data_IF_260901838186
#
_entry.id   IF_260901838186
#
_cell.length_a   1.000
_cell.length_b   1.000
_cell.length_c   1.000
_cell.angle_alpha   90.00
_cell.angle_beta   90.00
_cell.angle_gamma   90.00
#
_symmetry.space_group_name_H-M   'P 1'
#
loop_
_entity.id
_entity.type
_entity.pdbx_description
1 polymer ?
#
# COMPACT_ATOMS: atom_id res chain seq x y z
N UNK A 1 -2.01 6.81 -22.36
CA UNK A 1 -1.67 7.89 -21.24
C UNK A 1 0.07 7.64 -21.63
N UNK A 2 1.32 8.54 -21.58
CA UNK A 2 2.59 8.41 -21.94
C UNK A 2 3.07 7.55 -20.22
N UNK A 3 4.24 6.84 -20.40
CA UNK A 3 4.79 6.25 -19.26
C UNK A 3 5.91 8.03 -19.15
N UNK A 4 5.90 8.11 -17.66
CA UNK A 4 7.07 9.57 -17.67
C UNK A 4 7.86 8.83 -16.22
N UNK A 5 8.70 9.34 -16.55
CA UNK A 5 9.69 9.61 -15.56
C UNK A 5 10.27 10.47 -14.20
N UNK A 6 10.17 9.77 -13.03
CA UNK A 6 10.44 10.94 -11.41
C UNK A 6 11.66 10.86 -10.77
N UNK A 7 11.61 11.89 -10.00
CA UNK A 7 12.76 11.84 -9.45
C UNK A 7 14.03 11.87 -9.75
N UNK A 8 14.77 11.91 -11.12
CA UNK A 8 16.16 11.67 -11.55
C UNK A 8 16.05 9.85 -11.92
N UNK A 9 14.71 8.99 -12.77
CA UNK A 9 14.59 8.82 -12.72
C UNK A 9 14.78 6.65 -12.27
N UNK A 10 14.30 7.49 -11.15
CA UNK A 10 14.01 6.13 -9.80
C UNK A 10 12.60 6.23 -9.83
N UNK A 11 11.85 6.91 -10.31
CA UNK A 11 9.85 6.42 -10.64
C UNK A 11 9.79 6.84 -11.66
N UNK A 12 9.04 5.52 -12.35
CA UNK A 12 7.99 5.58 -13.38
C UNK A 12 6.56 5.70 -12.88
N UNK A 13 6.09 5.89 -13.62
CA UNK A 13 4.89 6.48 -13.84
C UNK A 13 3.83 7.10 -15.08
N UNK A 14 1.95 6.91 -14.70
CA UNK A 14 1.56 7.82 -15.48
C UNK A 14 1.29 9.41 -15.00
N UNK A 15 1.29 10.55 -15.65
CA UNK A 15 0.58 11.88 -15.11
C UNK A 15 -0.63 11.77 -15.98
N UNK A 16 -1.79 12.58 -15.31
CA UNK A 16 -2.81 12.63 -15.20
C UNK A 16 -2.93 14.03 -15.77
N UNK A 17 -3.76 14.92 -16.54
CA UNK A 17 -3.65 16.18 -17.04
C UNK A 17 -2.78 17.29 -16.95
N UNK A 18 -2.67 18.60 -17.04
CA UNK A 18 -1.45 19.28 -17.22
C UNK A 18 -0.58 20.33 -16.50
N UNK A 19 -1.75 20.33 -15.11
CA UNK A 19 -1.38 21.13 -13.99
C UNK A 19 -0.71 20.35 -13.20
N UNK A 20 -0.05 20.88 -12.02
CA UNK A 20 0.65 20.28 -10.97
C UNK A 20 -0.22 19.30 -10.26
N UNK A 21 -0.21 17.94 -9.98
CA UNK A 21 -0.72 16.89 -9.85
C UNK A 21 -1.19 17.46 -7.94
N UNK A 22 -2.48 17.53 -8.00
CA UNK A 22 -3.13 17.59 -6.65
C UNK A 22 -2.86 15.79 -5.87
N UNK A 23 -2.90 14.80 -6.97
CA UNK A 23 -3.19 13.44 -6.04
C UNK A 23 -2.49 12.56 -6.53
N UNK A 24 -1.78 11.49 -5.95
CA UNK A 24 -0.50 10.57 -5.85
C UNK A 24 -1.43 9.57 -5.74
N UNK A 25 -1.34 8.71 -6.39
CA UNK A 25 -1.61 7.39 -6.19
C UNK A 25 -0.51 6.16 -6.13
N UNK A 26 -0.54 5.43 -5.43
CA UNK A 26 0.56 3.95 -5.14
C UNK A 26 -0.74 2.53 -4.67
N UNK A 27 -0.08 1.80 -5.51
CA UNK A 27 -0.48 0.52 -5.65
C UNK A 27 -0.25 -0.45 -4.74
N UNK A 28 -0.60 -1.06 -4.92
CA UNK A 28 -0.41 -3.09 -4.21
C UNK A 28 0.69 -3.45 -4.15
N UNK A 29 0.96 -4.36 -3.68
CA UNK A 29 2.28 -5.66 -3.91
C UNK A 29 2.07 -6.49 -5.29
N UNK A 30 2.63 -6.44 -6.50
CA UNK A 30 3.08 -6.50 -7.35
C UNK A 30 2.15 -6.47 -8.47
N UNK A 31 1.89 -5.29 -8.40
CA UNK A 31 0.59 -4.29 -9.24
C UNK A 31 1.51 -3.40 -9.76
N UNK A 32 0.93 -2.09 -10.77
CA UNK A 32 1.51 -1.21 -10.88
C UNK A 32 0.29 0.29 -11.25
N UNK A 33 1.15 1.20 -11.81
CA UNK A 33 0.85 2.47 -12.14
C UNK A 33 -0.69 2.28 -12.69
N UNK A 34 -0.91 1.21 -13.04
CA UNK A 34 -2.37 0.87 -14.12
C UNK A 34 -2.98 0.74 -13.02
N UNK A 35 -3.37 0.50 -12.22
CA UNK A 35 -4.51 0.14 -11.38
C UNK A 35 -5.57 1.30 -11.45
N UNK A 36 -5.08 2.61 -11.16
CA UNK A 36 -6.10 3.87 -11.04
C UNK A 36 -6.25 4.57 -11.93
N UNK A 37 -5.91 4.09 -13.45
CA UNK A 37 -6.15 4.63 -14.50
C UNK A 37 -7.94 5.40 -14.51
N UNK A 38 -8.72 4.24 -14.74
CA UNK A 38 -10.29 4.97 -14.16
C UNK A 38 -10.70 5.58 -13.34
N UNK A 39 -9.69 5.76 -12.33
CA UNK A 39 -9.93 6.70 -10.73
C UNK A 39 -9.43 7.84 -10.89
N UNK A 40 -8.29 8.25 -11.72
CA UNK A 40 -7.73 9.30 -12.32
C UNK A 40 -8.00 10.19 -13.26
N UNK A 41 -8.63 9.41 -14.35
CA UNK A 41 -9.08 9.58 -15.31
C UNK A 41 -9.65 11.61 -15.27
N UNK A 42 -9.24 12.64 -15.80
CA UNK A 42 -9.59 13.70 -15.88
C UNK A 42 -8.82 14.36 -14.60
N UNK A 43 -8.33 14.17 -13.69
CA UNK A 43 -7.77 14.86 -12.81
C UNK A 43 -6.19 15.24 -13.19
N UNK A 44 -5.54 16.52 -12.61
CA UNK A 44 -4.66 16.33 -12.11
C UNK A 44 -3.62 15.70 -11.25
N UNK A 45 -2.93 14.22 -11.77
CA UNK A 45 -2.74 13.54 -10.84
C UNK A 45 -1.63 12.69 -11.36
N UNK A 46 -0.80 11.92 -10.37
CA UNK A 46 -0.10 10.86 -10.39
C UNK A 46 0.31 10.17 -10.44
N UNK A 47 0.02 8.30 -11.01
CA UNK A 47 0.42 7.47 -10.76
C UNK A 47 1.38 6.58 -10.76
N UNK A 48 2.21 6.06 -10.15
CA UNK A 48 3.71 5.39 -10.04
C UNK A 48 3.58 4.38 -9.66
N UNK A 49 5.18 3.43 -10.33
CA UNK A 49 4.69 2.58 -9.97
C UNK A 49 6.16 2.33 -9.18
N UNK A 50 5.82 1.48 -7.65
CA UNK A 50 6.83 1.74 -6.89
C UNK A 50 7.96 0.90 -7.19
N UNK A 51 9.34 1.39 -6.43
CA UNK A 51 10.51 0.80 -6.75
C UNK A 51 10.36 -0.82 -6.57
N UNK A 52 10.98 -1.57 -7.60
CA UNK A 52 10.86 -3.10 -7.88
C UNK A 52 9.41 -3.33 -8.48
N UNK A 53 8.50 -2.64 -8.84
CA UNK A 53 7.18 -2.91 -9.83
C UNK A 53 7.48 -2.20 -10.86
N UNK A 54 6.56 -2.89 -11.78
CA UNK A 54 6.74 -2.44 -13.41
C UNK A 54 7.69 -1.92 -13.58
N UNK A 55 8.21 -0.67 -14.29
CA UNK A 55 9.50 -0.30 -14.66
C UNK A 55 10.63 0.72 -13.84
N UNK A 56 10.40 0.78 -12.25
CA UNK A 56 10.79 1.24 -11.66
C UNK A 56 11.87 0.30 -10.99
N UNK A 57 12.85 0.68 -11.08
CA UNK A 57 13.95 -0.25 -10.49
C UNK A 57 13.39 -1.01 -8.54
N UNK A 58 14.33 -1.91 -8.58
CA UNK A 58 14.20 -2.85 -7.34
C UNK A 58 15.41 -1.83 -6.28
N UNK A 59 14.59 -1.58 -5.38
CA UNK A 59 15.36 -1.08 -3.60
C UNK A 59 17.35 -1.82 -4.23
N UNK A 60 18.15 -1.54 -3.09
CA UNK A 60 19.23 -1.86 -2.92
C UNK A 60 19.29 -2.47 -1.66
N UNK A 61 18.51 -2.40 -1.28
CA UNK A 61 18.57 -2.36 0.35
C UNK A 61 16.94 -2.82 0.94
N UNK A 62 16.92 -4.34 1.74
CA UNK A 62 16.00 -4.84 2.78
C UNK A 62 15.85 -3.58 3.22
N UNK A 63 14.39 -3.20 3.29
CA UNK A 63 13.42 -2.51 4.28
C UNK A 63 11.81 -2.21 4.40
N UNK A 64 11.67 -1.86 5.31
CA UNK A 64 9.78 -1.85 5.56
C UNK A 64 9.43 -0.49 4.77
N UNK A 65 8.18 -0.51 4.90
CA UNK A 65 7.42 -0.06 4.01
C UNK A 65 7.59 2.46 4.74
N UNK A 66 8.38 2.46 5.90
CA UNK A 66 8.71 3.39 6.00
C UNK A 66 10.50 3.90 4.86
N UNK A 67 11.11 2.82 4.80
CA UNK A 67 12.38 3.23 3.84
C UNK A 67 11.34 2.83 2.71
N UNK A 68 10.85 2.22 2.10
CA UNK A 68 9.96 2.69 0.77
C UNK A 68 8.98 4.00 0.60
N UNK A 69 8.33 4.61 2.01
CA UNK A 69 8.14 5.56 1.75
C UNK A 69 9.06 7.07 1.78
N UNK A 70 10.27 6.87 2.07
CA UNK A 70 11.71 7.90 1.97
C UNK A 70 12.09 7.80 0.69
N UNK A 71 12.09 6.37 -0.60
CA UNK A 71 12.03 6.42 -1.75
C UNK A 71 11.39 7.01 -2.67
N UNK A 72 10.04 7.16 -2.05
CA UNK A 72 8.49 7.78 -3.02
C UNK A 72 8.60 8.97 -2.90
N UNK A 73 8.91 9.50 -1.44
CA UNK A 73 8.81 11.06 -1.12
C UNK A 73 9.28 12.45 -1.90
N UNK A 74 10.13 12.08 -3.14
CA UNK A 74 10.48 12.65 -3.78
C UNK A 74 9.76 13.38 -4.67
N UNK A 75 8.76 12.50 -5.13
CA UNK A 75 7.43 12.70 -5.69
C UNK A 75 6.60 14.25 -5.47
N UNK A 76 6.44 14.31 -4.15
CA UNK A 76 5.68 15.26 -3.59
C UNK A 76 6.12 16.58 -3.70
N UNK A 77 7.68 16.94 -4.07
CA UNK A 77 8.36 18.01 -4.68
C UNK A 77 7.84 18.56 -5.57
N UNK A 78 7.34 17.63 -6.89
CA UNK A 78 6.76 17.85 -7.95
C UNK A 78 5.38 18.34 -7.79
N UNK A 79 4.69 17.88 -7.09
CA UNK A 79 3.41 18.96 -6.74
C UNK A 79 2.87 20.44 -6.04
N UNK A 80 1.83 20.37 -6.52
CA UNK A 80 1.12 21.81 -6.02
C UNK A 80 0.67 21.29 -4.60
N UNK A 81 1.47 21.54 -3.66
CA UNK A 81 0.66 20.89 -2.19
C UNK A 81 -0.31 22.19 -1.42
N UNK A 82 -0.68 21.34 -0.40
CA UNK A 82 -1.00 19.86 0.11
C UNK A 82 -1.67 19.20 -1.18
N UNK A 83 -1.36 17.75 -1.18
CA UNK A 83 -2.17 16.95 -2.09
C UNK A 83 -2.62 15.37 -0.98
N UNK A 84 -3.63 14.82 -1.71
CA UNK A 84 -4.45 13.76 -1.40
C UNK A 84 -3.61 12.42 -2.33
N UNK A 85 -3.30 11.87 -0.84
CA UNK A 85 -2.48 10.59 -1.29
C UNK A 85 -3.40 9.30 -1.33
N UNK A 86 -3.67 8.81 -2.16
CA UNK A 86 -3.96 7.42 -2.36
C UNK A 86 -3.34 5.91 -2.31
N UNK A 87 -4.06 5.30 -1.75
CA UNK A 87 -3.09 4.29 -1.36
C UNK A 87 -3.37 2.93 -1.38
N UNK A 88 -3.25 1.79 -2.26
CA UNK A 88 -3.91 0.28 -2.35
C UNK A 88 -2.87 -0.32 -1.30
N UNK A 89 -3.20 -1.45 -0.68
CA UNK A 89 -2.46 -2.32 -0.11
C UNK A 89 -1.24 -1.98 0.65
N UNK A 90 -0.08 -2.20 -0.05
CA UNK A 90 1.23 -2.14 0.13
C UNK A 90 1.72 -0.43 0.19
N UNK A 91 1.05 0.07 -1.26
CA UNK A 91 0.99 1.38 -1.46
C UNK A 91 0.21 2.61 -0.20
N UNK A 92 -0.97 1.97 0.13
CA UNK A 92 -1.59 2.49 1.52
C UNK A 92 -0.52 2.53 2.49
N UNK A 93 0.52 1.56 2.74
CA UNK A 93 1.33 1.31 3.80
C UNK A 93 2.34 2.75 4.03
N UNK A 94 2.50 2.87 2.87
CA UNK A 94 3.52 3.85 2.23
C UNK A 94 2.98 5.20 2.29
N UNK A 95 1.44 5.33 1.73
CA UNK A 95 0.77 6.69 2.36
C UNK A 95 0.52 6.87 3.85
N UNK A 96 1.40 6.46 4.58
CA UNK A 96 0.91 5.99 6.50
C UNK A 96 2.10 6.72 6.38
N UNK A 97 3.18 6.10 6.14
CA UNK A 97 4.13 6.55 6.38
C UNK A 97 4.67 8.57 6.04
N UNK A 98 4.43 8.65 4.76
CA UNK A 98 4.78 9.81 4.05
C UNK A 98 3.54 10.96 5.08
N UNK A 99 2.27 10.59 5.33
CA UNK A 99 1.78 11.30 5.86
C UNK A 99 2.34 11.95 7.47
N UNK A 100 2.97 10.80 7.85
CA UNK A 100 3.93 10.72 9.21
C UNK A 100 5.06 12.00 8.81
N UNK A 101 5.56 11.90 8.05
CA UNK A 101 7.39 12.24 7.65
C UNK A 101 6.98 13.61 6.70
N UNK A 102 5.81 13.88 6.32
CA UNK A 102 5.26 14.76 5.40
C UNK A 102 3.99 15.81 5.62
N UNK A 103 3.93 15.76 6.64
CA UNK A 103 2.24 16.18 7.34
C UNK A 103 1.90 17.16 6.55
N UNK A 104 3.02 18.50 6.41
CA UNK A 104 2.51 19.78 5.69
C UNK A 104 2.12 19.18 4.09
N UNK A 105 2.68 18.14 3.21
CA UNK A 105 2.45 17.86 2.65
C UNK A 105 1.26 17.33 1.76
N UNK A 106 0.32 16.92 2.67
CA UNK A 106 -0.50 15.55 2.63
C UNK A 106 -2.08 16.57 3.18
N UNK A 107 -2.99 17.06 2.52
CA UNK A 107 -4.09 17.19 2.62
C UNK A 107 -5.14 16.29 2.89
N UNK A 108 -4.67 15.05 3.08
CA UNK A 108 -6.10 13.91 2.92
C UNK A 108 -5.18 13.05 2.45
N UNK A 109 -5.80 12.06 2.93
CA UNK A 109 -5.38 10.12 2.20
C UNK A 109 -6.50 9.56 2.03
N UNK A 110 -6.43 8.88 0.55
CA UNK A 110 -7.77 7.88 0.55
C UNK A 110 -7.08 6.37 0.54
N UNK A 111 -7.43 5.46 1.21
CA UNK A 111 -6.97 4.37 1.75
C UNK A 111 -7.42 3.05 1.25
N UNK A 112 -7.13 2.04 0.70
CA UNK A 112 -8.17 0.95 0.08
C UNK A 112 -7.13 -0.42 0.60
N UNK A 113 -7.64 -0.93 1.14
CA UNK A 113 -7.06 -3.04 1.32
C UNK A 113 -6.01 -2.39 1.96
N UNK A 114 -5.75 -2.41 2.99
CA UNK A 114 -4.11 -1.36 3.68
C UNK A 114 -4.60 -2.68 4.72
N UNK A 115 -3.66 -3.49 4.77
CA UNK A 115 -3.42 -4.18 6.51
C UNK A 115 -2.73 -3.50 7.67
N UNK A 116 -3.25 -2.61 7.80
CA UNK A 116 -3.11 -1.64 8.61
C UNK A 116 -2.71 -2.37 10.08
N UNK A 117 -2.98 -3.02 10.38
CA UNK A 117 -3.37 -3.34 12.00
C UNK A 117 -2.84 -5.15 11.54
N UNK A 118 -2.38 -5.83 12.43
CA UNK A 118 -2.36 -7.35 12.85
C UNK A 118 -3.62 -7.69 13.03
N UNK A 119 -4.56 -8.80 12.53
CA UNK A 119 -5.12 -9.17 12.57
C UNK A 119 -5.64 -9.52 14.11
N UNK A 120 -7.25 -9.46 14.47
CA UNK A 120 -7.51 -9.60 16.03
C UNK A 120 -7.53 -10.93 15.96
N UNK A 121 -7.96 -12.44 15.03
CA UNK A 121 -7.98 -13.68 15.33
C UNK A 121 -7.25 -13.59 13.55
N UNK A 122 -6.21 -14.49 14.25
CA UNK A 122 -5.34 -15.13 12.99
C UNK A 122 -6.37 -16.21 12.68
N UNK A 123 -6.19 -16.77 11.10
CA UNK A 123 -7.18 -17.53 10.46
C UNK A 123 -6.52 -18.35 10.45
N UNK A 124 -6.53 -19.51 11.13
CA UNK A 124 -5.73 -20.52 11.17
C UNK A 124 -4.51 -20.71 11.73
N UNK A 125 -3.64 -21.84 12.57
CA UNK A 125 -2.57 -21.87 12.59
C UNK A 125 -1.80 -21.95 11.37
N UNK A 126 -0.86 -21.78 11.25
CA UNK A 126 0.27 -22.27 10.34
C UNK A 126 0.57 -23.37 10.37
N UNK A 127 0.44 -24.18 8.92
CA UNK A 127 0.42 -25.51 9.34
C UNK A 127 1.52 -26.18 9.81
N UNK A 128 0.93 -27.13 10.44
CA UNK A 128 1.96 -27.67 12.09
C UNK A 128 3.40 -27.85 11.65
N UNK A 129 3.40 -28.49 10.08
CA UNK A 129 4.99 -28.91 9.82
C UNK A 129 5.44 -27.60 8.99
N UNK A 130 4.85 -26.18 8.62
CA UNK A 130 5.53 -25.67 8.84
C UNK A 130 6.03 -24.99 10.01
N UNK A 131 5.31 -24.70 11.36
CA UNK A 131 5.87 -24.23 12.37
C UNK A 131 6.87 -25.10 13.19
N UNK A 132 6.95 -26.66 13.05
CA UNK A 132 7.87 -27.30 13.14
C UNK A 132 9.22 -27.49 12.38
N UNK A 133 9.11 -26.90 10.96
CA UNK A 133 10.19 -26.79 10.16
C UNK A 133 10.83 -25.60 10.70
N UNK A 134 9.85 -24.23 11.21
CA UNK A 134 10.93 -23.37 11.78
C UNK A 134 11.34 -23.23 12.62
N UNK A 135 10.96 -24.35 13.85
CA UNK A 135 11.72 -23.91 15.10
C UNK A 135 12.65 -25.92 14.73
N UNK A 136 12.72 -26.14 13.90
CA UNK A 136 13.64 -27.47 13.59
C UNK A 136 15.31 -26.66 13.12
N UNK A 137 14.74 -25.46 12.12
CA UNK A 137 15.29 -24.57 11.77
C UNK A 137 16.39 -23.67 12.51
N UNK A 138 15.47 -23.13 13.53
CA UNK A 138 15.81 -22.66 15.00
C UNK A 138 16.94 -23.35 15.96
N UNK A 139 17.04 -24.46 15.63
CA UNK A 139 17.92 -25.54 16.42
C UNK A 139 18.90 -25.69 15.47
N UNK A 140 19.04 -25.60 14.36
CA UNK A 140 20.03 -26.34 13.22
C UNK A 140 19.87 -27.22 12.48
N UNK A 141 18.74 -27.89 13.11
CA UNK A 141 18.12 -29.39 12.52
C UNK A 141 18.48 -29.49 11.20
N UNK A 142 17.81 -28.19 10.66
CA UNK A 142 17.09 -28.19 8.76
C UNK A 142 17.99 -27.19 8.47
N UNK A 143 17.90 -27.03 7.34
CA UNK A 143 18.83 -25.84 5.96
C UNK A 143 17.93 -24.75 5.83
N UNK A 144 17.94 -24.08 5.45
CA UNK A 144 17.56 -22.91 4.74
C UNK A 144 16.68 -23.67 3.41
N UNK A 145 16.98 -23.97 2.84
CA UNK A 145 16.81 -24.50 1.56
C UNK A 145 15.62 -25.41 1.92
N UNK A 146 15.04 -26.37 2.83
CA UNK A 146 14.18 -27.21 3.75
C UNK A 146 13.28 -25.63 4.02
N UNK A 147 13.49 -25.02 5.06
CA UNK A 147 12.73 -24.01 4.81
C UNK A 147 11.83 -23.29 4.30
N UNK A 148 12.68 -22.89 3.11
CA UNK A 148 12.39 -22.10 1.78
C UNK A 148 11.35 -22.78 1.10
N UNK A 149 11.67 -24.77 1.24
CA UNK A 149 10.66 -25.23 0.29
C UNK A 149 9.48 -25.33 1.06
N UNK A 150 9.33 -24.85 2.19
CA UNK A 150 8.46 -25.03 3.27
C UNK A 150 6.92 -23.60 2.67
N UNK A 151 8.17 -22.65 2.98
CA UNK A 151 7.58 -21.63 2.50
C UNK A 151 7.01 -21.16 1.06
N UNK A 152 7.71 -22.02 -0.05
CA UNK A 152 6.61 -21.99 -1.25
C UNK A 152 6.13 -22.88 -0.82
N UNK A 153 5.76 -23.44 -0.82
CA UNK A 153 4.07 -24.86 -0.40
C UNK A 153 3.40 -24.14 0.29
N UNK A 154 3.74 -22.92 1.22
CA UNK A 154 2.50 -22.82 2.45
C UNK A 154 2.10 -21.07 2.45
N UNK A 155 3.57 -20.70 1.46
CA UNK A 155 3.52 -18.86 1.46
C UNK A 155 2.18 -18.47 0.62
N UNK A 156 2.20 -17.04 0.51
CA UNK A 156 1.11 -16.62 -0.46
C UNK A 156 1.85 -16.68 -1.61
N UNK A 157 0.50 -15.84 -2.81
CA UNK A 157 0.98 -16.36 -3.93
C UNK A 157 2.04 -14.71 -4.27
N UNK A 158 2.13 -13.51 -3.30
CA UNK A 158 3.37 -12.83 -3.52
C UNK A 158 4.20 -13.27 -2.41
N UNK A 159 4.76 -13.97 -1.81
CA UNK A 159 5.69 -14.62 -1.73
C UNK A 159 6.30 -15.30 -2.84
N UNK A 160 5.58 -16.25 -3.39
CA UNK A 160 6.06 -17.33 -4.47
C UNK A 160 6.41 -16.58 -5.53
N UNK A 161 5.20 -15.30 -6.18
CA UNK A 161 6.36 -14.72 -7.44
C UNK A 161 7.04 -13.66 -6.89
N UNK A 162 7.43 -13.02 -5.73
CA UNK A 162 8.80 -12.65 -5.27
C UNK A 162 10.15 -13.25 -5.02
N UNK A 163 11.03 -12.89 -5.26
CA UNK A 163 12.21 -13.36 -5.63
C UNK A 163 13.62 -12.28 -5.63
N UNK A 164 14.91 -13.01 -4.91
CA UNK A 164 15.58 -11.97 -4.52
C UNK A 164 15.27 -10.71 -2.91
N UNK A 165 15.88 -9.70 -3.11
CA UNK A 165 15.61 -8.65 -2.38
C UNK A 165 14.07 -8.06 -2.39
N UNK A 166 13.56 -8.42 -3.19
CA UNK A 166 11.78 -8.43 -3.16
C UNK A 166 10.70 -9.41 -2.53
N UNK A 167 11.35 -10.07 -2.29
CA UNK A 167 10.98 -11.40 -0.96
C UNK A 167 11.34 -11.05 0.28
N UNK A 168 12.87 -10.27 0.78
CA UNK A 168 12.91 -10.13 1.99
C UNK A 168 12.24 -8.71 2.15
N UNK A 169 11.72 -8.03 1.44
CA UNK A 169 10.78 -7.08 1.44
C UNK A 169 9.94 -6.83 1.89
N UNK A 170 9.17 -8.15 1.26
CA UNK A 170 7.52 -8.84 1.39
C UNK A 170 7.49 -9.25 2.60
N UNK A 171 8.47 -10.17 3.02
CA UNK A 171 8.56 -10.76 4.84
C UNK A 171 8.78 -9.91 5.62
N UNK A 172 9.50 -8.99 5.64
CA UNK A 172 9.76 -7.67 6.14
C UNK A 172 7.85 -6.98 6.45
N UNK A 173 7.60 -6.08 5.79
CA UNK A 173 6.28 -5.15 5.42
C UNK A 173 5.40 -6.42 6.06
N UNK A 174 5.10 -7.48 5.30
CA UNK A 174 3.65 -8.32 6.04
C UNK A 174 3.62 -8.61 7.60
N UNK A 175 4.88 -8.30 8.16
CA UNK A 175 5.11 -8.55 9.78
C UNK A 175 4.64 -7.61 10.84
N UNK A 176 4.39 -5.76 10.00
CA UNK A 176 4.50 -4.17 10.33
C UNK A 176 3.09 -4.30 10.41
N UNK A 177 3.39 -3.17 11.39
CA UNK A 177 1.49 -2.76 12.39
C UNK A 177 1.90 -0.90 12.44
N UNK A 178 0.57 -0.65 11.92
CA UNK A 178 0.79 0.79 12.20
C UNK A 178 -0.30 1.76 13.25
N UNK A 179 -0.16 1.23 13.91
CA UNK A 179 -1.48 1.67 15.13
C UNK A 179 -0.61 2.95 15.74
N UNK A 180 0.13 3.37 15.61
CA UNK A 180 1.33 4.31 16.15
C UNK A 180 1.15 5.58 14.94
N UNK A 181 1.26 5.10 14.25
CA UNK A 181 1.15 5.94 13.05
C UNK A 181 -0.17 6.62 12.50
N UNK A 182 -1.22 5.65 12.58
CA UNK A 182 -2.68 5.52 12.51
C UNK A 182 -2.89 6.94 13.90
N UNK A 183 -3.00 6.54 14.75
CA UNK A 183 -2.91 7.77 15.83
C UNK A 183 -2.14 9.37 15.77
N UNK A 184 -1.34 9.23 15.07
CA UNK A 184 -0.60 10.69 14.74
C UNK A 184 -0.95 11.19 13.33
N UNK A 185 -1.59 10.64 12.52
CA UNK A 185 -1.95 11.05 11.09
C UNK A 185 -3.54 12.22 11.61
N UNK A 186 -2.89 13.69 11.05
CA UNK A 186 -3.62 14.81 11.57
C UNK A 186 -4.75 14.77 10.15
N UNK A 187 -3.93 14.32 9.27
CA UNK A 187 -4.71 15.11 7.63
C UNK A 187 -5.71 13.97 7.80
N UNK A 188 -7.27 14.29 6.98
CA UNK A 188 -8.50 13.59 7.26
C UNK A 188 -8.20 12.34 6.05
N UNK A 189 -8.62 11.27 6.56
CA UNK A 189 -8.71 10.17 5.81
C UNK A 189 -9.90 9.06 5.48
N UNK A 190 -10.19 8.99 4.20
CA UNK A 190 -11.20 7.91 3.66
C UNK A 190 -10.75 6.46 3.94
N UNK A 191 -11.30 5.71 4.43
CA UNK A 191 -10.82 4.34 4.17
C UNK A 191 -12.04 4.01 2.76
N UNK A 192 -11.87 3.24 2.11
CA UNK A 192 -13.15 2.49 0.98
C UNK A 192 -12.20 1.05 0.43
N UNK A 193 -13.34 0.60 1.44
CA UNK A 193 -13.67 -1.23 1.55
C UNK A 193 -14.30 -2.13 0.68
N UNK A 194 -13.35 -3.09 0.37
CA UNK A 194 -14.43 -4.39 -0.12
C UNK A 194 -14.77 -4.93 1.17
N UNK A 195 -16.54 -5.22 1.59
CA UNK A 195 -16.72 -5.98 1.88
C UNK A 195 -16.09 -7.60 2.32
N UNK A 196 -15.78 -7.97 0.89
CA UNK A 196 -15.51 -9.33 0.67
C UNK A 196 -13.54 -9.42 0.72
N UNK A 197 -12.90 -8.30 1.00
CA UNK A 197 -11.59 -8.38 1.51
C UNK A 197 -11.14 -9.42 1.78
N UNK A 198 -10.21 -10.34 1.69
CA UNK A 198 -10.03 -11.84 2.16
C UNK A 198 -8.67 -11.02 3.01
N UNK A 199 -7.77 -10.48 2.11
CA UNK A 199 -6.53 -9.75 2.35
C UNK A 199 -6.10 -8.95 3.59
N UNK A 200 -6.97 -7.84 3.43
CA UNK A 200 -7.25 -7.01 4.55
C UNK A 200 -8.71 -6.60 5.09
N UNK A 201 -8.88 -7.86 6.20
CA UNK A 201 -10.30 -7.94 5.95
C UNK A 201 -10.94 -6.56 6.62
N UNK A 202 -12.46 -6.10 6.39
CA UNK A 202 -12.89 -4.94 6.49
C UNK A 202 -12.67 -4.84 8.07
N UNK A 203 -12.84 -5.71 9.44
CA UNK A 203 -12.88 -5.60 10.50
C UNK A 203 -10.98 -4.29 10.87
N UNK A 204 -10.33 -5.05 9.99
CA UNK A 204 -9.14 -3.92 10.11
C UNK A 204 -9.37 -2.28 9.54
N UNK A 205 -9.83 -2.18 8.46
CA UNK A 205 -10.60 -1.03 8.25
C UNK A 205 -11.09 -0.70 9.74
N UNK A 206 -12.59 -0.97 9.97
CA UNK A 206 -13.20 -0.50 11.34
C UNK A 206 -12.00 -0.07 12.14
N UNK A 207 -11.27 -1.01 12.72
CA UNK A 207 -10.52 -0.92 14.04
C UNK A 207 -8.99 0.67 13.59
N UNK A 208 -8.95 1.18 12.12
CA UNK A 208 -8.41 1.96 11.60
C UNK A 208 -8.63 3.22 12.26
N UNK A 209 -10.22 3.07 11.76
CA UNK A 209 -11.36 4.49 11.69
C UNK A 209 -11.37 4.76 12.96
N UNK A 210 -11.28 4.09 14.16
CA UNK A 210 -11.24 4.11 15.26
C UNK A 210 -9.88 4.88 15.82
N UNK A 211 -9.15 4.42 15.58
CA UNK A 211 -7.88 5.35 16.13
C UNK A 211 -7.17 6.41 15.34
N UNK A 212 -8.23 7.20 14.13
CA UNK A 212 -7.69 8.03 13.16
C UNK A 212 -8.55 9.23 14.00
N UNK A 213 -7.80 10.67 14.14
CA UNK A 213 -8.80 12.04 14.50
C UNK A 213 -9.96 11.89 13.92
N UNK A 214 -9.48 11.65 12.37
CA UNK A 214 -10.60 12.43 11.55
C UNK A 214 -10.82 11.43 10.13
N UNK A 215 -11.74 10.20 10.37
CA UNK A 215 -11.41 9.12 9.11
C UNK A 215 -13.54 9.28 8.86
N UNK A 216 -13.58 8.26 7.56
CA UNK A 216 -14.85 7.85 7.09
C UNK A 216 -14.46 6.58 7.00
N UNK A 217 -15.20 6.12 6.88
CA UNK A 217 -15.23 4.16 6.36
C UNK A 217 -16.33 4.17 5.53
N UNK A 218 -16.06 3.65 4.10
CA UNK A 218 -16.97 3.00 3.20
C UNK A 218 -16.71 2.14 2.96
N UNK A 219 -17.86 1.08 3.63
CA UNK A 219 -17.77 -0.25 2.73
C UNK A 219 -18.50 -0.49 1.66
N UNK A 220 -18.06 -1.60 0.31
CA UNK A 220 -18.61 -1.57 -0.62
C UNK A 220 -19.20 -2.97 -0.55
N UNK A 221 -20.59 -3.28 -1.02
CA UNK A 221 -21.09 -4.94 -1.17
C UNK A 221 -19.95 -5.30 -2.26
N UNK A 222 -19.96 -6.57 -2.03
CA UNK A 222 -19.87 -7.61 -2.77
C UNK A 222 -18.54 -7.02 -3.57
N UNK A 223 -17.35 -6.48 -3.29
CA UNK A 223 -15.95 -6.16 -3.68
C UNK A 223 -14.54 -6.81 -2.85
N UNK A 224 -14.52 -6.97 -3.59
CA UNK A 224 -12.50 -7.76 -3.18
C UNK A 224 -11.79 -6.69 -2.71
N UNK A 225 -10.30 -7.61 -2.63
CA UNK A 225 -9.35 -7.00 -2.46
C UNK A 225 -8.95 -5.06 -3.15
N UNK A 226 -9.39 -5.66 -4.65
CA UNK A 226 -9.12 -4.83 -5.54
C UNK A 226 -9.86 -3.83 -5.86
N UNK A 227 -10.15 -3.12 -4.91
CA UNK A 227 -11.48 -1.82 -5.06
C UNK A 227 -10.34 -0.60 -6.22
N UNK A 228 -9.42 -0.63 -6.46
CA UNK A 228 -8.80 0.13 -7.81
C UNK A 228 -9.24 -0.20 -8.77
N UNK A 229 -9.58 -1.54 -9.41
CA UNK A 229 -9.97 -2.11 -10.54
C UNK A 229 -11.12 -2.32 -10.48
N UNK A 230 -11.73 -2.63 -9.18
CA UNK A 230 -13.27 -3.34 -9.19
C UNK A 230 -13.84 -2.54 -8.91
N UNK A 231 -13.99 -1.26 -8.14
CA UNK A 231 -14.74 0.03 -7.52
C UNK A 231 -14.34 1.07 -7.89
N UNK A 232 -13.52 1.45 -9.07
CA UNK A 232 -12.96 2.75 -9.37
C UNK A 232 -13.50 3.96 -9.21
N UNK A 233 -15.17 4.04 -9.64
CA UNK A 233 -15.94 5.04 -9.11
C UNK A 233 -16.19 5.20 -7.69
N UNK A 234 -15.85 4.64 -6.86
CA UNK A 234 -15.87 4.77 -5.37
C UNK A 234 -14.76 5.08 -4.54
N UNK A 235 -13.74 4.77 -5.20
CA UNK A 235 -12.45 5.05 -5.40
C UNK A 235 -12.41 7.08 -5.48
N UNK A 236 -13.36 7.35 -6.81
CA UNK A 236 -13.02 8.36 -7.04
C UNK A 236 -13.91 9.56 -6.44
N UNK A 237 -14.83 8.97 -5.74
CA UNK A 237 -16.04 9.93 -4.92
C UNK A 237 -15.05 10.08 -4.03
N UNK A 238 -14.12 9.27 -3.35
CA UNK A 238 -13.41 9.22 -1.97
C UNK A 238 -12.37 10.72 -2.58
N UNK A 239 -11.62 10.50 -3.98
CA UNK A 239 -10.82 11.20 -4.03
C UNK A 239 -11.36 12.36 -4.11
N UNK A 240 -12.73 12.67 -5.17
CA UNK A 240 -13.10 14.05 -5.13
C UNK A 240 -13.19 15.12 -4.11
N UNK A 241 -13.82 14.32 -3.11
CA UNK A 241 -14.61 14.74 -1.31
C UNK A 241 -13.01 15.33 -0.80
N UNK A 242 -11.96 14.75 -1.39
CA UNK A 242 -10.96 15.14 -0.27
C UNK A 242 -10.25 16.21 -1.66
N UNK A 243 -10.41 16.24 -2.29
CA UNK A 243 -9.51 17.53 -3.24
C UNK A 243 -11.07 18.71 -2.86
N UNK A 244 -12.17 18.64 -3.01
CA UNK A 244 -13.06 19.63 -2.39
C UNK A 244 -12.59 20.19 -1.04
N UNK A 245 -12.52 19.24 -0.44
CA UNK A 245 -11.93 19.97 0.91
C UNK A 245 -10.84 20.69 1.32
N UNK A 246 -9.82 20.32 0.22
CA UNK A 246 -8.35 21.55 0.19
C UNK A 246 -8.36 22.66 -0.55
N UNK A 247 -10.17 23.32 -1.09
CA UNK A 247 -10.23 24.33 -2.09
C UNK A 247 -10.53 25.17 -1.34
#
# INVERSE_FOLDING_TARGET
MALSSFADGSLFGTRFGTAPPRVVALHGWGRSHQDFAASLEGLNALSIDLPGFGVSPAPCEVGGASMYAKLVAPILDICDTPVILVGHSFGGRLAVHLAEQRPAAIGGLVLTGVPLLHRAHRRGRPALRYRLGRLLHRWGVVNDGFLEGLRDKYGSADYRAASGIMRDILVTVVNESYEQQLRSISAPVDLVWGDGDDAAPPEIAARAEALLADARLTLLGGIDHFVPTTAPFALREAIDRRLGALS
#
